data_IF_078611853729
#
_entry.id   IF_078611853729
#
_cell.length_a   1.000
_cell.length_b   1.000
_cell.length_c   1.000
_cell.angle_alpha   90.00
_cell.angle_beta   90.00
_cell.angle_gamma   90.00
#
_symmetry.space_group_name_H-M   'P 1'
#
loop_
_entity.id
_entity.type
_entity.pdbx_description
1 polymer ?
#
# COMPACT_ATOMS: atom_id res chain seq x y z
N UNK A 1 -78.75 13.94 -29.48
CA UNK A 1 -79.39 15.11 -29.59
C UNK A 1 -80.03 15.05 -30.68
N UNK A 2 -81.36 15.22 -30.81
CA UNK A 2 -81.87 15.68 -32.37
C UNK A 2 -82.12 17.37 -32.69
N UNK A 3 -82.23 17.88 -33.66
CA UNK A 3 -82.19 18.95 -33.87
C UNK A 3 -83.55 19.84 -33.49
N UNK A 4 -84.46 19.09 -33.31
CA UNK A 4 -85.72 19.44 -32.59
C UNK A 4 -85.43 19.65 -30.88
N UNK A 5 -84.67 18.75 -30.21
CA UNK A 5 -84.79 18.64 -29.14
C UNK A 5 -83.61 19.95 -28.47
N UNK A 6 -82.85 20.16 -29.52
CA UNK A 6 -82.23 21.70 -29.63
C UNK A 6 -82.65 22.95 -29.34
N UNK A 7 -83.85 22.92 -30.55
CA UNK A 7 -84.56 24.05 -30.80
C UNK A 7 -85.33 24.59 -29.39
N UNK A 8 -86.25 23.23 -28.88
CA UNK A 8 -86.71 23.69 -27.74
C UNK A 8 -86.27 23.82 -26.41
N UNK A 9 -84.98 24.00 -26.32
CA UNK A 9 -84.44 24.14 -25.24
C UNK A 9 -84.13 25.83 -25.51
N UNK A 10 -83.53 25.93 -26.24
CA UNK A 10 -83.48 27.23 -26.92
C UNK A 10 -84.34 28.14 -27.15
N UNK A 11 -85.77 27.58 -27.58
CA UNK A 11 -86.79 28.53 -27.20
C UNK A 11 -87.21 28.80 -25.66
N UNK A 12 -86.78 27.82 -25.13
CA UNK A 12 -87.41 27.84 -23.50
C UNK A 12 -86.11 28.80 -22.64
N UNK A 13 -84.53 29.21 -23.27
CA UNK A 13 -83.97 29.74 -22.56
C UNK A 13 -84.40 31.31 -22.58
N UNK A 14 -83.40 32.00 -21.39
CA UNK A 14 -83.47 34.01 -21.69
C UNK A 14 -82.52 33.57 -22.60
N UNK A 15 -82.84 35.07 -23.07
CA UNK A 15 -82.12 35.94 -24.25
C UNK A 15 -80.00 35.89 -23.85
N UNK A 16 -80.28 36.32 -22.13
CA UNK A 16 -79.15 36.31 -21.50
C UNK A 16 -78.59 35.11 -20.67
N UNK A 17 -79.26 34.19 -20.55
CA UNK A 17 -79.03 32.55 -20.69
C UNK A 17 -77.84 32.13 -21.05
N UNK A 18 -76.77 31.78 -20.11
CA UNK A 18 -75.31 31.35 -20.43
C UNK A 18 -75.86 29.68 -21.24
N UNK A 19 -75.27 29.24 -22.40
CA UNK A 19 -75.55 27.84 -22.86
C UNK A 19 -74.92 27.05 -22.49
N UNK A 20 -73.64 27.15 -22.16
CA UNK A 20 -72.89 25.93 -21.60
C UNK A 20 -73.60 25.65 -20.30
N UNK A 21 -74.27 26.29 -19.33
CA UNK A 21 -74.90 26.17 -18.46
C UNK A 21 -76.58 25.40 -18.87
N UNK A 22 -76.98 25.34 -19.64
CA UNK A 22 -78.38 25.07 -20.39
C UNK A 22 -78.16 23.71 -20.61
N UNK A 23 -76.72 23.44 -21.57
CA UNK A 23 -76.78 22.27 -22.38
C UNK A 23 -75.84 21.09 -21.21
N UNK A 24 -75.61 21.54 -20.09
CA UNK A 24 -74.22 20.99 -19.41
C UNK A 24 -75.08 19.60 -18.46
N UNK A 25 -76.99 19.66 -18.90
CA UNK A 25 -77.34 18.23 -18.09
C UNK A 25 -77.97 17.12 -19.35
N UNK A 26 -77.95 18.24 -20.88
CA UNK A 26 -78.52 17.48 -21.63
C UNK A 26 -77.99 16.20 -21.92
N UNK A 27 -78.49 15.30 -23.03
CA UNK A 27 -77.99 14.02 -23.58
C UNK A 27 -76.60 14.17 -24.67
N UNK A 28 -76.44 15.27 -24.75
CA UNK A 28 -75.34 16.24 -25.24
C UNK A 28 -74.20 16.41 -25.01
N UNK A 29 -74.36 17.14 -23.98
CA UNK A 29 -72.64 17.06 -22.79
C UNK A 29 -72.49 16.31 -22.00
N UNK A 30 -73.60 14.76 -21.79
CA UNK A 30 -73.22 13.43 -21.48
C UNK A 30 -72.61 12.93 -22.58
N UNK A 31 -73.08 12.61 -23.73
CA UNK A 31 -72.67 12.47 -24.77
C UNK A 31 -71.07 12.66 -25.09
N UNK A 32 -70.37 13.53 -25.25
CA UNK A 32 -69.27 14.71 -25.22
C UNK A 32 -68.38 13.97 -23.84
N UNK A 33 -68.72 13.70 -22.96
CA UNK A 33 -68.39 13.34 -22.04
C UNK A 33 -67.62 11.90 -21.79
N UNK A 34 -68.64 11.29 -21.82
CA UNK A 34 -68.44 9.87 -22.54
C UNK A 34 -67.33 9.78 -23.38
N UNK A 35 -67.47 10.16 -24.57
CA UNK A 35 -66.40 9.92 -25.67
C UNK A 35 -65.58 10.44 -25.84
N UNK A 36 -65.23 11.26 -24.54
CA UNK A 36 -63.56 12.81 -24.79
C UNK A 36 -63.09 12.02 -23.53
N UNK A 37 -63.18 12.29 -22.24
CA UNK A 37 -63.07 11.84 -21.24
C UNK A 37 -63.03 10.88 -19.87
N UNK A 38 -63.65 9.83 -20.61
CA UNK A 38 -63.93 8.46 -20.11
C UNK A 38 -62.28 8.04 -19.98
N UNK A 39 -61.77 6.70 -18.97
CA UNK A 39 -60.92 5.94 -18.72
C UNK A 39 -60.98 5.11 -19.84
N UNK A 40 -62.34 4.86 -20.09
CA UNK A 40 -62.72 3.57 -21.49
C UNK A 40 -62.57 3.95 -22.70
N UNK A 41 -62.98 5.55 -22.88
CA UNK A 41 -62.88 5.99 -24.52
C UNK A 41 -61.39 6.32 -24.78
N UNK A 42 -60.69 6.80 -23.88
CA UNK A 42 -58.95 7.05 -23.66
C UNK A 42 -58.73 5.09 -24.10
N UNK A 43 -58.90 4.32 -23.55
CA UNK A 43 -58.23 2.43 -23.68
C UNK A 43 -58.55 2.79 -25.41
N UNK A 44 -59.90 2.77 -25.67
CA UNK A 44 -60.93 2.45 -27.16
C UNK A 44 -59.98 3.17 -27.83
N UNK A 45 -59.63 4.88 -27.75
CA UNK A 45 -58.46 5.55 -28.71
C UNK A 45 -57.34 5.22 -28.71
N UNK A 46 -56.64 4.84 -27.80
CA UNK A 46 -55.20 3.97 -27.87
C UNK A 46 -55.10 2.56 -28.92
N UNK A 47 -56.50 1.86 -28.45
CA UNK A 47 -56.30 0.82 -29.46
C UNK A 47 -56.80 1.50 -31.01
N UNK A 48 -57.51 2.19 -31.55
CA UNK A 48 -57.83 2.36 -32.30
C UNK A 48 -57.13 4.01 -33.41
N UNK A 49 -57.08 4.43 -32.97
CA UNK A 49 -56.05 5.87 -33.23
C UNK A 49 -54.34 5.55 -33.30
N UNK A 50 -53.76 5.47 -34.35
CA UNK A 50 -52.63 5.49 -35.03
C UNK A 50 -52.03 6.50 -34.09
N UNK A 51 -52.17 7.68 -34.40
CA UNK A 51 -52.28 9.38 -34.13
C UNK A 51 -51.68 9.01 -32.56
N UNK A 52 -52.83 9.36 -31.79
CA UNK A 52 -53.04 9.31 -30.61
C UNK A 52 -51.89 8.43 -29.47
N UNK A 53 -51.98 6.85 -30.02
CA UNK A 53 -51.34 5.81 -29.96
C UNK A 53 -49.48 6.16 -30.31
N UNK A 54 -49.28 6.84 -31.29
CA UNK A 54 -47.49 7.20 -31.61
C UNK A 54 -47.15 8.51 -30.32
N UNK A 55 -48.14 9.39 -30.38
CA UNK A 55 -47.90 10.88 -29.45
C UNK A 55 -47.54 9.66 -27.95
N UNK A 56 -48.13 8.86 -27.26
CA UNK A 56 -48.43 8.53 -26.08
C UNK A 56 -46.96 7.20 -26.22
N UNK A 57 -46.69 6.81 -27.06
CA UNK A 57 -45.69 5.92 -27.25
C UNK A 57 -44.34 6.64 -27.10
N UNK A 58 -44.35 8.02 -27.93
CA UNK A 58 -43.40 9.07 -27.87
C UNK A 58 -43.00 9.06 -26.49
N UNK A 59 -43.89 10.08 -25.85
CA UNK A 59 -44.14 10.47 -24.42
C UNK A 59 -43.13 9.54 -23.25
N UNK A 60 -43.43 7.90 -23.02
CA UNK A 60 -43.07 7.00 -22.57
C UNK A 60 -41.69 6.46 -23.44
N UNK A 61 -41.38 6.93 -24.14
CA UNK A 61 -40.38 6.79 -24.92
C UNK A 61 -39.23 7.72 -23.99
N UNK A 62 -39.60 8.89 -24.13
CA UNK A 62 -38.78 9.86 -23.57
C UNK A 62 -38.52 9.58 -21.60
N UNK A 63 -39.71 9.08 -21.38
CA UNK A 63 -39.69 8.53 -19.94
C UNK A 63 -38.79 7.36 -19.51
N UNK A 64 -39.18 6.60 -20.51
CA UNK A 64 -38.14 5.30 -20.30
C UNK A 64 -36.76 5.21 -20.81
N UNK A 65 -36.42 6.27 -21.38
CA UNK A 65 -34.80 6.82 -22.22
C UNK A 65 -34.54 7.38 -21.10
N UNK A 66 -35.31 8.02 -20.07
CA UNK A 66 -34.47 9.03 -19.44
C UNK A 66 -33.94 8.04 -18.15
N UNK A 67 -35.19 7.46 -17.40
CA UNK A 67 -34.70 6.18 -16.54
C UNK A 67 -34.18 5.65 -16.87
N UNK A 68 -33.99 4.66 -18.38
CA UNK A 68 -33.13 3.64 -18.69
C UNK A 68 -31.60 4.34 -18.57
N UNK A 69 -31.65 5.99 -18.44
CA UNK A 69 -29.72 6.38 -18.67
C UNK A 69 -29.59 6.58 -17.59
N UNK A 70 -30.37 7.44 -16.80
CA UNK A 70 -30.25 7.27 -15.25
C UNK A 70 -29.98 6.18 -14.67
N UNK A 71 -30.52 4.71 -14.75
CA UNK A 71 -30.25 3.59 -14.30
C UNK A 71 -28.68 3.41 -15.16
N UNK A 72 -28.75 2.92 -16.13
CA UNK A 72 -27.22 2.86 -16.84
C UNK A 72 -26.07 3.61 -16.17
N UNK A 73 -26.12 4.72 -15.65
CA UNK A 73 -25.82 6.16 -15.07
C UNK A 73 -25.19 5.30 -13.73
N UNK A 74 -25.82 4.97 -13.17
CA UNK A 74 -25.98 5.11 -11.51
C UNK A 74 -25.29 3.26 -11.66
N UNK A 75 -25.58 2.08 -12.20
CA UNK A 75 -25.69 0.73 -11.64
C UNK A 75 -24.91 -0.04 -12.73
N UNK A 76 -24.59 0.88 -14.58
CA UNK A 76 -23.71 -0.05 -15.03
C UNK A 76 -22.74 -0.53 -15.34
N UNK A 77 -21.77 0.75 -14.02
CA UNK A 77 -20.46 0.49 -14.14
C UNK A 77 -20.26 -0.88 -12.49
N UNK A 78 -21.39 -0.67 -11.87
CA UNK A 78 -21.81 -1.89 -10.70
C UNK A 78 -21.83 -2.74 -11.44
N UNK A 79 -22.63 -3.23 -12.01
CA UNK A 79 -23.27 -4.98 -12.46
C UNK A 79 -22.03 -5.10 -13.75
N UNK A 80 -21.36 -4.19 -14.57
CA UNK A 80 -20.17 -4.44 -15.65
C UNK A 80 -18.74 -4.95 -14.88
N UNK A 81 -18.31 -4.19 -13.91
CA UNK A 81 -17.33 -4.28 -12.81
C UNK A 81 -16.84 -5.44 -12.98
N UNK A 82 -17.64 -6.66 -11.96
CA UNK A 82 -17.74 -8.47 -11.73
C UNK A 82 -17.57 -8.95 -12.69
N UNK A 83 -18.45 -8.48 -14.18
CA UNK A 83 -18.06 -9.35 -15.39
C UNK A 83 -16.93 -8.82 -16.28
N UNK A 84 -16.78 -7.64 -16.12
CA UNK A 84 -14.92 -7.56 -16.61
C UNK A 84 -13.89 -8.09 -15.92
N UNK A 85 -13.83 -8.29 -14.61
CA UNK A 85 -13.47 -8.85 -13.78
C UNK A 85 -12.85 -10.19 -14.15
N UNK A 86 -14.21 -11.05 -14.53
CA UNK A 86 -14.33 -12.73 -14.57
C UNK A 86 -13.63 -12.39 -16.21
N UNK A 87 -14.42 -12.36 -17.02
CA UNK A 87 -14.14 -12.10 -18.89
C UNK A 87 -12.77 -11.60 -19.09
N UNK A 88 -12.17 -10.42 -18.75
CA UNK A 88 -10.78 -9.73 -19.11
C UNK A 88 -10.23 -8.92 -18.10
N UNK A 89 -9.78 -10.53 -17.12
CA UNK A 89 -8.45 -9.67 -16.00
C UNK A 89 -7.63 -8.98 -16.57
N UNK A 90 -7.38 -9.10 -17.99
CA UNK A 90 -6.01 -8.43 -18.52
C UNK A 90 -6.64 -6.95 -18.99
N UNK A 91 -7.59 -6.54 -19.70
CA UNK A 91 -8.31 -5.32 -19.35
C UNK A 91 -8.43 -4.27 -18.52
N UNK A 92 -8.43 -5.30 -17.28
CA UNK A 92 -8.55 -3.98 -16.32
C UNK A 92 -7.38 -3.59 -15.52
N UNK A 93 -6.64 -3.16 -17.07
CA UNK A 93 -5.78 -2.12 -16.91
C UNK A 93 -6.21 -0.52 -17.42
N UNK A 94 -7.43 0.34 -17.15
CA UNK A 94 -7.46 1.44 -16.89
C UNK A 94 -6.46 2.11 -16.71
N UNK A 95 -5.91 3.15 -17.64
CA UNK A 95 -4.50 3.71 -17.13
C UNK A 95 -4.55 4.31 -16.08
N UNK A 96 -5.86 4.97 -15.32
CA UNK A 96 -6.36 5.42 -14.09
C UNK A 96 -5.39 4.12 -12.78
N UNK A 97 -6.33 3.59 -13.16
CA UNK A 97 -5.97 1.95 -12.23
C UNK A 97 -4.79 1.75 -12.05
N UNK A 98 -4.16 1.62 -13.84
CA UNK A 98 -2.68 0.90 -13.78
C UNK A 98 -1.71 2.12 -12.66
N UNK A 99 -1.80 3.30 -12.91
CA UNK A 99 -1.02 4.29 -12.20
C UNK A 99 -1.15 4.10 -10.48
N UNK A 100 -2.77 3.96 -10.12
CA UNK A 100 -2.71 3.44 -8.56
C UNK A 100 -2.40 2.41 -8.12
N UNK A 101 -2.44 1.33 -9.23
CA UNK A 101 -1.37 0.14 -8.46
C UNK A 101 0.03 0.07 -9.23
N UNK A 102 0.84 1.02 -9.87
CA UNK A 102 2.02 1.89 -9.68
C UNK A 102 2.25 2.41 -8.44
N UNK A 103 1.51 3.16 -8.21
CA UNK A 103 1.47 4.01 -6.84
C UNK A 103 1.57 3.25 -5.73
N UNK A 104 0.28 2.08 -5.65
CA UNK A 104 1.20 1.54 -4.48
C UNK A 104 2.13 0.48 -3.97
N UNK A 105 2.23 0.06 -5.56
CA UNK A 105 3.49 -0.46 -5.60
C UNK A 105 4.74 0.20 -5.01
N UNK A 106 4.66 1.43 -5.60
CA UNK A 106 5.75 2.55 -5.14
C UNK A 106 5.40 2.63 -3.50
N UNK A 107 4.27 3.10 -3.15
CA UNK A 107 4.32 2.90 -1.85
C UNK A 107 4.69 2.07 -0.90
N UNK A 108 3.96 0.73 -1.13
CA UNK A 108 4.88 -0.72 -0.39
C UNK A 108 6.44 -0.64 -0.68
N UNK A 109 6.98 -0.45 -1.76
CA UNK A 109 8.43 0.07 -1.52
C UNK A 109 9.01 0.35 -0.84
N UNK A 110 8.69 1.71 -0.62
CA UNK A 110 8.61 2.68 0.07
C UNK A 110 8.79 2.60 1.50
N UNK A 111 7.37 1.85 1.80
CA UNK A 111 6.94 1.52 3.17
C UNK A 111 8.45 0.26 3.44
N UNK A 112 8.61 -0.04 2.71
CA UNK A 112 9.60 -1.89 2.85
C UNK A 112 10.76 -1.02 3.32
N UNK A 113 11.42 -0.24 2.44
CA UNK A 113 12.44 0.60 1.86
C UNK A 113 12.87 1.18 3.78
N UNK A 114 11.66 2.06 4.16
CA UNK A 114 11.75 2.80 4.84
C UNK A 114 12.18 1.89 6.34
N UNK A 115 11.34 0.48 6.34
CA UNK A 115 11.62 -0.12 8.02
C UNK A 115 12.80 -1.25 7.83
N UNK A 116 13.25 -0.95 6.36
CA UNK A 116 14.72 -1.69 6.49
C UNK A 116 15.64 -0.59 6.93
N UNK A 117 15.40 0.35 7.01
CA UNK A 117 16.34 1.89 7.06
C UNK A 117 16.22 1.92 8.18
N UNK A 118 14.96 1.60 9.15
CA UNK A 118 14.86 2.12 10.67
C UNK A 118 15.81 0.60 11.56
N UNK A 119 15.04 -0.36 10.82
CA UNK A 119 15.68 -1.87 10.92
C UNK A 119 17.40 -1.72 10.96
N UNK A 120 18.32 -1.46 10.05
CA UNK A 120 19.13 -0.67 9.67
C UNK A 120 19.79 0.06 10.81
N UNK A 121 19.38 0.94 11.14
CA UNK A 121 20.04 2.48 11.96
C UNK A 121 19.66 1.93 13.65
N UNK A 122 18.98 0.79 13.51
CA UNK A 122 19.03 0.22 15.40
C UNK A 122 20.14 -0.48 14.89
N UNK A 123 20.07 -1.97 14.47
CA UNK A 123 20.88 -2.49 13.96
C UNK A 123 22.30 -2.03 13.95
N UNK A 124 22.64 -0.70 13.83
CA UNK A 124 23.94 -0.25 13.45
C UNK A 124 24.35 0.62 14.90
N UNK A 125 23.19 1.34 15.96
CA UNK A 125 23.20 1.40 17.17
C UNK A 125 23.78 0.22 18.24
N UNK A 126 23.14 -0.94 17.99
CA UNK A 126 23.25 -2.39 18.62
C UNK A 126 24.81 -2.82 18.58
N UNK A 127 25.32 -2.87 17.07
CA UNK A 127 26.70 -3.41 17.04
C UNK A 127 27.73 -2.42 17.25
N UNK A 128 27.57 -1.27 17.02
CA UNK A 128 28.19 0.48 17.75
C UNK A 128 28.61 -0.24 19.37
N UNK A 129 27.33 -0.86 19.92
CA UNK A 129 27.86 -1.06 21.37
C UNK A 129 28.75 -2.35 21.56
N UNK A 130 28.37 -2.68 20.55
CA UNK A 130 28.89 -4.52 20.50
C UNK A 130 30.53 -3.90 20.28
N UNK A 131 31.18 -2.75 19.69
CA UNK A 131 32.56 -2.68 18.86
C UNK A 131 32.52 -3.16 17.44
N UNK A 132 31.42 -3.56 17.06
CA UNK A 132 31.60 -4.30 15.71
C UNK A 132 31.39 -3.26 14.28
N UNK A 133 31.98 -3.20 13.32
CA UNK A 133 32.33 -2.35 12.00
C UNK A 133 30.78 -2.36 11.70
N UNK A 134 30.61 -1.22 11.26
CA UNK A 134 29.66 -0.80 10.57
C UNK A 134 29.11 -1.35 8.76
N UNK A 135 30.35 -1.80 8.39
CA UNK A 135 30.42 -2.75 7.22
C UNK A 135 29.81 -3.90 6.95
N UNK A 136 30.03 -4.66 8.47
CA UNK A 136 29.26 -5.92 8.63
C UNK A 136 28.19 -6.14 8.80
N UNK A 137 27.64 -4.78 9.49
CA UNK A 137 26.16 -4.94 10.26
C UNK A 137 25.10 -5.10 8.43
N UNK A 138 25.49 -3.77 7.75
CA UNK A 138 24.14 -3.63 6.47
C UNK A 138 24.40 -5.34 5.50
N UNK A 139 25.22 -6.37 5.84
CA UNK A 139 25.27 -7.53 5.56
C UNK A 139 24.63 -8.80 6.55
N UNK A 140 24.08 -8.36 8.00
CA UNK A 140 23.90 -8.81 8.42
C UNK A 140 22.12 -8.89 8.98
N UNK A 141 21.31 -8.10 8.61
CA UNK A 141 19.90 -7.69 8.75
C UNK A 141 19.69 -8.90 8.18
N UNK A 142 18.68 -9.80 9.21
CA UNK A 142 17.62 -10.21 8.82
C UNK A 142 16.48 -9.97 8.72
N UNK A 143 14.91 -10.45 8.81
CA UNK A 143 13.46 -10.49 8.55
C UNK A 143 13.10 -9.48 9.75
N UNK A 144 13.24 -9.88 10.64
CA UNK A 144 13.84 -9.25 11.88
C UNK A 144 14.49 -8.37 13.11
N UNK A 145 14.32 -7.61 13.71
CA UNK A 145 15.67 -6.97 14.95
C UNK A 145 16.29 -8.01 15.63
N UNK A 146 15.30 -8.71 16.04
CA UNK A 146 15.75 -9.52 16.81
C UNK A 146 16.63 -10.94 16.52
N UNK A 147 16.18 -11.52 14.94
CA UNK A 147 17.15 -12.66 13.99
C UNK A 147 18.30 -11.59 13.76
N UNK A 148 18.48 -10.55 13.68
CA UNK A 148 19.28 -9.60 13.73
C UNK A 148 20.11 -9.61 14.69
N UNK A 149 20.21 -9.49 15.71
CA UNK A 149 20.61 -8.57 17.18
C UNK A 149 21.22 -10.54 17.29
N UNK A 150 20.60 -11.63 16.98
CA UNK A 150 21.15 -12.67 17.66
C UNK A 150 22.74 -13.06 16.76
N UNK A 151 22.75 -12.68 15.13
CA UNK A 151 23.75 -12.96 14.22
C UNK A 151 24.58 -11.68 14.51
N UNK A 152 24.23 -10.70 15.18
CA UNK A 152 24.99 -9.31 15.70
C UNK A 152 26.21 -10.30 16.85
N UNK A 153 25.35 -10.73 17.68
CA UNK A 153 26.10 -11.27 18.87
C UNK A 153 26.69 -12.70 18.66
N UNK A 154 26.22 -13.17 17.61
CA UNK A 154 27.44 -14.84 17.61
C UNK A 154 28.53 -14.07 16.89
N UNK A 155 28.56 -13.20 15.79
CA UNK A 155 29.47 -12.35 15.45
C UNK A 155 30.25 -11.34 16.29
N UNK A 156 29.82 -10.79 17.42
CA UNK A 156 30.41 -9.91 17.99
C UNK A 156 31.56 -11.37 19.06
N UNK A 157 30.86 -12.34 19.52
CA UNK A 157 31.65 -13.22 20.26
C UNK A 157 32.93 -14.11 19.41
N UNK A 158 32.52 -14.17 17.99
CA UNK A 158 33.37 -14.78 17.10
C UNK A 158 34.91 -13.95 16.88
N UNK A 159 33.66 -12.64 16.83
CA UNK A 159 35.12 -11.80 16.36
C UNK A 159 36.44 -11.61 18.03
N UNK A 160 35.46 -11.32 18.86
CA UNK A 160 36.14 -11.40 20.26
C UNK A 160 37.17 -12.63 20.41
N UNK A 161 36.78 -13.64 20.52
CA UNK A 161 37.75 -15.09 20.15
C UNK A 161 38.98 -14.79 19.40
N UNK A 162 38.70 -14.42 17.88
CA UNK A 162 39.64 -13.72 16.92
C UNK A 162 40.71 -13.11 17.45
N UNK A 163 40.27 -11.97 18.04
CA UNK A 163 41.15 -11.32 18.20
C UNK A 163 41.93 -11.62 20.11
N UNK A 164 40.96 -12.53 20.98
CA UNK A 164 41.97 -13.51 22.07
C UNK A 164 42.88 -13.95 21.29
N UNK A 165 42.40 -14.85 20.16
CA UNK A 165 43.74 -16.02 20.16
C UNK A 165 44.87 -15.05 18.67
N UNK A 166 44.13 -14.14 17.92
CA UNK A 166 45.26 -13.56 17.30
C UNK A 166 46.53 -12.32 18.65
N UNK A 167 45.74 -11.99 19.19
CA UNK A 167 46.49 -11.14 20.64
C UNK A 167 47.30 -12.48 21.24
N UNK A 168 47.16 -13.61 21.82
CA UNK A 168 47.63 -14.62 22.45
C UNK A 168 48.94 -14.96 21.61
N UNK A 169 48.75 -15.30 19.97
CA UNK A 169 49.80 -15.60 19.29
C UNK A 169 50.51 -14.58 19.17
N UNK A 170 50.10 -13.01 18.98
CA UNK A 170 51.45 -11.92 19.17
C UNK A 170 52.07 -11.66 19.97
N UNK A 171 51.10 -11.89 21.44
CA UNK A 171 52.03 -12.21 22.77
C UNK A 171 53.05 -13.39 22.92
N UNK A 172 52.60 -14.52 22.36
CA UNK A 172 53.42 -15.57 22.07
C UNK A 172 55.01 -15.26 20.86
N UNK A 173 54.33 -14.77 20.21
CA UNK A 173 55.42 -14.24 18.96
C UNK A 173 56.30 -13.28 18.92
N UNK A 174 56.20 -12.41 20.24
CA UNK A 174 56.90 -11.09 20.78
C UNK A 174 57.17 -11.49 21.96
N UNK A 175 57.00 -12.85 22.54
CA UNK A 175 57.86 -13.11 24.35
C UNK A 175 58.80 -13.14 23.99
N UNK A 176 59.87 -13.03 24.81
CA UNK A 176 61.31 -13.12 24.70
C UNK A 176 61.53 -14.62 25.16
N UNK A 177 62.07 -15.16 24.23
CA UNK A 177 62.73 -16.59 24.71
C UNK A 177 64.17 -16.05 25.30
N UNK A 178 64.39 -16.87 26.97
CA UNK A 178 65.68 -16.61 27.45
C UNK A 178 66.67 -17.95 27.05
N UNK A 179 67.95 -17.08 26.18
CA UNK A 179 68.72 -18.33 25.63
C UNK A 179 68.81 -19.39 26.60
N UNK A 180 69.02 -20.56 26.34
CA UNK A 180 69.48 -21.22 26.45
C UNK A 180 71.07 -21.53 27.34
N UNK A 181 71.21 -21.71 28.37
CA UNK A 181 72.81 -21.63 29.48
C UNK A 181 73.53 -22.48 28.82
N UNK A 182 74.77 -22.61 29.16
CA UNK A 182 75.91 -23.84 28.61
C UNK A 182 75.55 -25.24 28.96
N UNK A 183 74.37 -25.58 29.94
CA UNK A 183 73.95 -26.68 30.66
C UNK A 183 72.75 -27.32 30.00
N UNK A 184 72.35 -26.39 29.10
CA UNK A 184 71.16 -26.58 28.02
C UNK A 184 69.56 -26.11 28.74
N UNK A 185 69.92 -26.30 30.34
CA UNK A 185 68.66 -25.53 31.12
C UNK A 185 68.16 -24.09 30.80
N UNK A 186 67.06 -23.34 31.22
CA UNK A 186 66.27 -22.53 31.02
C UNK A 186 66.90 -21.34 31.27
N UNK A 187 67.75 -20.49 30.96
CA UNK A 187 68.02 -19.45 31.96
C UNK A 187 67.05 -17.91 32.24
N UNK A 188 67.03 -17.51 33.79
CA UNK A 188 65.86 -16.42 33.44
C UNK A 188 66.76 -15.47 32.93
N UNK A 189 65.52 -14.38 32.74
CA UNK A 189 66.14 -12.79 32.30
C UNK A 189 66.69 -12.44 32.82
N UNK A 190 67.00 -12.13 34.53
CA UNK A 190 67.84 -11.79 35.25
C UNK A 190 69.16 -12.23 34.78
N UNK A 191 69.39 -13.74 35.20
CA UNK A 191 70.14 -14.39 35.09
C UNK A 191 71.26 -14.44 33.81
N UNK A 192 70.32 -13.84 32.77
CA UNK A 192 71.05 -13.97 31.30
C UNK A 192 71.47 -12.42 31.14
N UNK A 193 71.27 -11.28 31.79
CA UNK A 193 71.28 -9.81 32.11
C UNK A 193 72.53 -10.10 33.25
N UNK A 194 72.87 -10.60 34.04
CA UNK A 194 73.90 -10.58 34.76
C UNK A 194 74.57 -11.30 34.33
N UNK A 195 74.71 -12.55 33.53
CA UNK A 195 75.91 -13.03 32.64
C UNK A 195 76.88 -12.05 31.28
N UNK A 196 76.02 -11.76 30.54
CA UNK A 196 76.02 -10.38 29.95
C UNK A 196 76.74 -9.21 30.43
N UNK A 197 76.40 -8.78 31.57
CA UNK A 197 77.22 -8.03 32.86
C UNK A 197 78.58 -8.11 33.07
N UNK A 198 78.55 -9.90 33.11
CA UNK A 198 79.47 -10.05 33.72
C UNK A 198 80.77 -10.91 32.85
N UNK A 199 80.14 -11.34 31.91
CA UNK A 199 81.19 -11.05 30.44
C UNK A 199 81.46 -9.49 29.29
N UNK A 200 81.13 -8.60 30.13
CA UNK A 200 81.51 -7.15 30.11
C UNK A 200 82.77 -7.21 31.13
N UNK A 201 82.98 -7.71 31.48
CA UNK A 201 84.68 -7.26 32.44
C UNK A 201 85.36 -7.44 31.65
N UNK A 202 86.06 -6.33 31.34
CA UNK A 202 87.47 -5.61 30.60
C UNK A 202 88.26 -6.69 31.42
N UNK A 203 89.05 -7.52 30.50
CA UNK A 203 90.11 -8.23 31.07
C UNK A 203 91.59 -6.88 31.13
N UNK A 204 91.60 -6.43 32.14
CA UNK A 204 92.43 -5.64 32.28
C UNK A 204 92.34 -3.86 33.02
N UNK A 205 91.20 -3.83 33.58
CA UNK A 205 90.91 -3.41 35.16
C UNK A 205 92.31 -3.15 36.12
N UNK A 206 93.12 -1.90 36.40
CA UNK A 206 93.96 -2.21 37.46
C UNK A 206 93.04 -3.11 38.30
N UNK A 207 93.44 -4.24 39.79
CA UNK A 207 92.90 -3.96 40.90
C UNK A 207 93.60 -3.29 41.71
N UNK A 208 92.17 -2.22 42.07
CA UNK A 208 92.98 -1.31 43.35
C UNK A 208 93.16 -1.93 44.34
N UNK A 209 93.12 -3.38 44.62
CA UNK A 209 93.77 -4.12 45.92
C UNK A 209 94.80 -5.04 45.85
N UNK A 210 95.32 -4.97 45.07
CA UNK A 210 96.19 -6.40 44.67
C UNK A 210 97.31 -5.67 44.92
N UNK A 211 98.34 -6.52 45.82
CA UNK A 211 99.61 -6.10 46.39
C UNK A 211 100.32 -6.79 44.91
N UNK A 212 101.15 -6.20 43.84
CA UNK A 212 102.58 -7.79 43.68
C UNK A 212 103.21 -7.48 44.78
N UNK A 213 103.52 -8.94 44.23
CA UNK A 213 104.69 -8.88 45.10
C UNK A 213 105.65 -10.34 44.25
#
# INVERSE_FOLDING_TARGET
MLKKDLLKLIESAGEDQDIDELVKDSDLAKSLQASGLTLEAFKEKLKNDKDFKAYIESENDKYHNKALKTWKENNLEKELDPFIQQKYPDLVTDPVQKKVLELEKQLADEKAANAKKDLLAEAIKYAADKKLPTSIIEKCLAEDFDKTKEIIDSIATDWSKGIETITTEKMKSNSYVPGNGPDGKPVSIGASIAAQANGNKVEGAPNPWGNDK
#
